data_IF_606780382127
#
_entry.id   IF_606780382127
#
_cell.length_a   1.000
_cell.length_b   1.000
_cell.length_c   1.000
_cell.angle_alpha   90.00
_cell.angle_beta   90.00
_cell.angle_gamma   90.00
#
_symmetry.space_group_name_H-M   'P 1'
#
loop_
_entity.id
_entity.type
_entity.pdbx_description
1 polymer ?
#
# COMPACT_ATOMS: atom_id res chain seq x y z
N UNK A 1 -2.65 0.58 11.01
CA UNK A 1 -1.73 1.48 10.34
C UNK A 1 -0.26 0.88 10.48
N UNK A 2 -0.35 1.42 9.02
CA UNK A 2 1.48 1.09 8.96
C UNK A 2 2.32 2.69 8.52
N UNK A 3 3.52 2.58 9.69
CA UNK A 3 4.25 3.83 9.68
C UNK A 3 5.90 3.41 9.15
N UNK A 4 5.89 4.07 7.93
CA UNK A 4 6.92 4.30 7.36
C UNK A 4 7.62 5.24 7.73
N UNK A 5 9.34 4.47 7.36
CA UNK A 5 10.14 5.33 7.55
C UNK A 5 11.40 5.42 6.50
N UNK A 6 11.66 6.35 5.83
CA UNK A 6 12.05 6.44 4.44
C UNK A 6 13.47 7.56 4.25
N UNK A 7 13.74 7.10 3.44
CA UNK A 7 15.03 8.48 3.04
C UNK A 7 14.47 9.46 2.19
N UNK A 8 14.30 10.27 2.20
CA UNK A 8 14.13 11.74 1.49
C UNK A 8 14.96 11.92 -0.04
N UNK A 9 16.15 11.68 -0.05
CA UNK A 9 17.47 11.77 -0.63
C UNK A 9 16.86 10.34 -1.74
N UNK A 10 16.48 9.55 -1.49
CA UNK A 10 16.32 7.63 -2.01
C UNK A 10 14.67 7.74 -2.90
N UNK A 11 14.14 7.92 -2.10
CA UNK A 11 12.44 8.29 -1.98
C UNK A 11 11.71 9.25 -1.85
N UNK A 12 10.95 9.97 -2.53
CA UNK A 12 10.19 11.18 -2.22
C UNK A 12 8.92 10.79 -1.25
N UNK A 13 8.05 11.63 -0.22
CA UNK A 13 6.77 11.70 0.08
C UNK A 13 5.90 11.37 -1.27
N UNK A 14 6.04 11.91 -2.26
CA UNK A 14 5.32 11.85 -3.46
C UNK A 14 4.89 10.07 -3.94
N UNK A 15 6.40 10.07 -4.41
CA UNK A 15 6.19 8.99 -4.61
C UNK A 15 5.93 7.67 -3.65
N UNK A 16 5.90 7.72 -2.30
CA UNK A 16 5.31 6.85 -1.27
C UNK A 16 3.60 7.07 -1.80
N UNK A 17 3.06 8.26 -2.15
CA UNK A 17 1.42 8.25 -2.24
C UNK A 17 1.32 8.00 -3.20
N UNK A 18 2.07 8.01 -4.36
CA UNK A 18 1.98 7.07 -5.82
C UNK A 18 1.33 5.83 -5.43
N UNK A 19 2.63 4.73 -5.05
CA UNK A 19 2.31 3.82 -4.66
C UNK A 19 1.31 3.47 -3.72
N UNK A 20 0.57 4.36 -2.87
CA UNK A 20 -0.33 3.94 -1.74
C UNK A 20 -1.92 3.86 -2.45
N UNK A 21 -1.97 5.14 -3.41
CA UNK A 21 -2.95 4.91 -4.47
C UNK A 21 -3.15 3.82 -5.32
N UNK A 22 -2.13 3.32 -5.60
CA UNK A 22 -2.23 2.29 -6.89
C UNK A 22 -2.24 0.43 -5.87
N UNK A 23 -1.72 0.36 -4.60
CA UNK A 23 -1.57 -0.53 -3.71
C UNK A 23 -3.00 -0.97 -3.14
N UNK A 24 -4.24 -0.55 -3.24
CA UNK A 24 -5.32 -0.83 -2.27
C UNK A 24 -6.73 -0.01 -3.25
N UNK A 25 -7.84 -0.44 -3.20
CA UNK A 25 -9.01 0.22 -3.66
C UNK A 25 -9.54 1.52 -2.86
N UNK A 26 -9.32 2.72 -3.12
CA UNK A 26 -9.56 4.21 -2.50
C UNK A 26 -10.78 4.35 -2.11
N UNK A 27 -11.75 3.89 -2.92
CA UNK A 27 -13.12 4.56 -2.99
C UNK A 27 -13.82 3.47 -2.69
N UNK A 28 -13.36 2.34 -1.97
CA UNK A 28 -14.25 2.00 -1.08
C UNK A 28 -14.24 2.31 0.55
N UNK A 29 -15.28 2.28 1.29
CA UNK A 29 -15.54 3.25 2.57
C UNK A 29 -15.48 1.64 3.18
N UNK A 30 -14.47 1.93 4.60
CA UNK A 30 -14.55 0.84 5.50
C UNK A 30 -14.38 -0.72 4.83
N UNK A 31 -13.48 -0.60 3.69
CA UNK A 31 -13.50 -2.49 3.22
C UNK A 31 -12.17 -2.23 2.24
N UNK A 32 -11.62 -3.29 2.28
CA UNK A 32 -10.77 -3.47 0.84
C UNK A 32 -10.61 -4.68 0.30
N UNK A 33 -11.55 -5.64 -0.59
CA UNK A 33 -11.55 -6.31 -1.19
C UNK A 33 -12.55 -7.17 0.06
N UNK A 34 -11.91 -8.16 0.30
CA UNK A 34 -12.67 -9.38 1.66
C UNK A 34 -12.97 -8.55 3.08
N UNK A 35 -12.17 -7.79 2.96
CA UNK A 35 -11.80 -7.50 4.18
C UNK A 35 -12.61 -6.24 4.77
N UNK A 36 -13.68 -6.42 5.73
CA UNK A 36 -14.97 -5.05 5.80
C UNK A 36 -14.75 -5.18 7.44
N UNK A 37 -14.77 -3.85 7.24
CA UNK A 37 -14.48 -2.88 8.56
C UNK A 37 -13.88 -1.75 8.78
N UNK A 38 -14.12 -0.93 10.21
CA UNK A 38 -14.02 0.45 9.73
C UNK A 38 -12.07 0.52 10.26
N UNK A 39 -11.77 -0.92 10.63
CA UNK A 39 -10.21 -1.16 10.69
C UNK A 39 -9.32 -1.24 9.31
N UNK A 40 -10.39 -1.18 8.31
CA UNK A 40 -9.70 -1.48 6.87
C UNK A 40 -9.96 -0.04 6.00
N UNK A 41 -10.70 0.80 6.75
CA UNK A 41 -10.49 1.98 6.01
C UNK A 41 -9.14 2.82 5.42
N UNK A 42 -9.24 3.39 4.28
CA UNK A 42 -8.27 4.08 4.01
C UNK A 42 -8.12 4.96 4.38
N UNK A 43 -6.97 5.30 4.88
CA UNK A 43 -6.28 6.77 5.31
C UNK A 43 -4.84 7.31 5.47
N UNK A 44 -4.67 7.96 5.02
CA UNK A 44 -3.02 8.66 5.10
C UNK A 44 -3.11 9.80 6.17
N UNK A 45 -2.25 9.70 7.30
CA UNK A 45 -1.84 10.20 8.71
C UNK A 45 -0.50 11.04 8.74
N UNK A 46 -0.75 12.43 8.43
CA UNK A 46 0.43 13.13 8.30
C UNK A 46 0.82 14.02 9.48
N UNK A 47 2.34 14.23 9.75
CA UNK A 47 3.23 14.19 10.31
C UNK A 47 3.07 16.10 10.73
N UNK A 48 3.16 16.83 9.38
CA UNK A 48 3.21 18.32 9.43
C UNK A 48 2.22 18.68 8.12
N UNK A 49 2.47 20.21 8.02
CA UNK A 49 1.21 21.04 7.07
C UNK A 49 2.09 20.21 5.41
N UNK A 50 3.12 20.29 5.53
CA UNK A 50 4.02 19.70 3.89
C UNK A 50 3.03 18.53 3.91
N UNK A 51 3.17 17.57 4.76
CA UNK A 51 3.15 16.01 4.14
C UNK A 51 1.32 16.48 3.83
N UNK A 52 0.74 17.43 4.65
CA UNK A 52 -0.64 17.46 4.05
C UNK A 52 -1.18 18.24 2.73
N UNK A 53 -0.61 19.14 2.36
CA UNK A 53 -0.73 19.27 1.37
C UNK A 53 0.02 18.95 0.24
N UNK A 54 0.80 18.20 0.34
CA UNK A 54 1.26 16.81 -0.68
C UNK A 54 0.26 15.74 -0.84
N UNK A 55 -0.21 15.46 0.46
CA UNK A 55 -1.48 14.62 0.35
C UNK A 55 -2.77 14.79 0.22
N UNK A 56 -3.17 16.10 -0.23
CA UNK A 56 -4.85 16.29 -0.27
C UNK A 56 -3.68 17.02 -2.34
N UNK A 57 -2.59 17.36 -2.37
CA UNK A 57 -2.62 17.56 -4.07
C UNK A 57 -2.56 16.19 -4.97
N UNK A 58 -1.82 15.24 -4.41
CA UNK A 58 -2.08 13.69 -4.85
C UNK A 58 -2.99 13.10 -5.11
N UNK A 59 -4.07 13.30 -3.85
CA UNK A 59 -5.62 13.15 -4.17
C UNK A 59 -6.08 13.39 -4.85
N UNK A 60 -6.28 14.61 -4.79
CA UNK A 60 -6.60 15.37 -6.33
C UNK A 60 -6.06 15.09 -7.59
N UNK A 61 -5.05 15.04 -7.96
CA UNK A 61 -4.38 14.07 -9.37
C UNK A 61 -5.21 12.76 -9.36
N UNK A 62 -5.10 12.31 -8.57
CA UNK A 62 -5.68 10.77 -8.62
C UNK A 62 -6.88 10.56 -8.79
N UNK A 63 -7.63 11.45 -8.47
CA UNK A 63 -9.31 11.66 -8.75
C UNK A 63 -9.47 12.31 -10.35
N UNK A 64 -8.67 13.04 -10.69
CA UNK A 64 -8.77 13.88 -11.95
C UNK A 64 -7.84 12.80 -12.82
N UNK A 65 -6.85 11.93 -12.94
CA UNK A 65 -6.66 11.10 -13.49
C UNK A 65 -7.54 10.17 -14.22
N UNK A 66 -8.64 9.95 -13.61
CA UNK A 66 -9.56 8.52 -14.48
C UNK A 66 -9.20 7.48 -14.09
N UNK A 67 -8.65 6.81 -13.63
CA UNK A 67 -7.65 5.83 -12.97
C UNK A 67 -9.22 4.98 -12.35
N UNK A 68 -10.10 5.53 -10.95
CA UNK A 68 -10.94 5.06 -10.35
C UNK A 68 -12.16 5.65 -10.89
N UNK A 69 -13.09 4.74 -11.07
CA UNK A 69 -14.44 5.55 -11.27
C UNK A 69 -15.35 5.94 -10.63
N UNK A 70 -15.01 5.85 -9.44
CA UNK A 70 -15.42 5.87 -8.00
C UNK A 70 -14.40 7.50 -7.29
N UNK A 71 -15.24 8.02 -6.93
CA UNK A 71 -15.10 9.25 -5.90
C UNK A 71 -14.04 8.78 -4.54
N UNK A 72 -12.68 9.41 -4.73
CA UNK A 72 -12.42 9.06 -3.35
C UNK A 72 -12.51 9.12 -2.07
N UNK A 73 -12.39 8.17 -1.43
CA UNK A 73 -13.12 8.50 0.32
C UNK A 73 -11.89 8.01 1.20
N UNK A 74 -10.70 8.45 0.60
CA UNK A 74 -9.54 8.09 1.45
C UNK A 74 -9.52 9.55 2.25
N UNK A 75 -9.42 9.37 3.72
CA UNK A 75 -9.40 10.40 4.83
C UNK A 75 -8.14 10.76 5.07
N UNK A 76 -7.69 12.10 5.15
CA UNK A 76 -6.08 12.76 5.28
C UNK A 76 -6.28 13.68 6.64
N UNK A 77 -5.76 12.52 7.57
CA UNK A 77 -6.16 13.11 8.77
C UNK A 77 -4.72 13.11 9.64
N UNK A 78 -4.28 14.65 10.89
CA UNK A 78 -2.90 14.51 11.45
C UNK A 78 -2.72 13.12 12.20
N UNK A 79 -1.63 12.66 12.34
CA UNK A 79 -1.18 11.54 12.83
C UNK A 79 -1.40 11.90 13.95
N UNK A 80 -1.89 11.29 14.87
CA UNK A 80 -1.82 10.70 16.52
C UNK A 80 -0.96 9.58 17.19
N UNK A 81 -1.02 9.29 18.44
CA UNK A 81 -0.23 8.34 18.78
C UNK A 81 -0.46 6.88 18.23
N UNK A 82 0.73 6.65 17.47
CA UNK A 82 1.08 5.11 17.06
C UNK A 82 1.39 4.27 18.09
N UNK A 83 0.19 3.27 17.69
CA UNK A 83 0.51 1.93 18.75
C UNK A 83 0.91 0.92 18.33
N UNK A 84 2.42 0.70 17.83
CA UNK A 84 2.71 -0.47 17.17
C UNK A 84 1.98 -2.17 17.07
N UNK A 85 1.45 -3.16 16.25
CA UNK A 85 1.05 -4.02 16.34
C UNK A 85 1.71 -4.95 17.61
N UNK A 86 1.09 -5.37 18.70
CA UNK A 86 2.03 -5.83 19.92
C UNK A 86 2.74 -6.95 19.21
N UNK A 87 1.80 -8.31 18.70
CA UNK A 87 2.28 -9.69 18.08
C UNK A 87 3.37 -9.73 17.14
N UNK A 88 4.46 -9.81 17.42
CA UNK A 88 5.53 -10.01 16.19
C UNK A 88 5.09 -11.04 15.34
N UNK A 89 4.03 -11.73 15.17
CA UNK A 89 3.48 -12.31 13.46
C UNK A 89 2.79 -11.30 12.88
N UNK A 90 2.45 -9.79 12.81
CA UNK A 90 2.11 -9.34 12.07
C UNK A 90 3.36 -9.01 11.67
N UNK A 91 4.81 -9.04 11.72
CA UNK A 91 5.96 -8.37 11.49
C UNK A 91 6.10 -9.38 10.34
N UNK A 92 6.64 -8.54 9.06
CA UNK A 92 6.62 -9.11 7.95
C UNK A 92 6.04 -10.50 7.88
N UNK A 93 4.55 -10.41 7.66
CA UNK A 93 3.40 -11.71 7.77
C UNK A 93 4.08 -12.31 6.31
N UNK A 94 3.92 -11.35 5.28
CA UNK A 94 3.80 -12.25 3.86
C UNK A 94 5.26 -12.78 3.92
N UNK A 95 6.16 -12.73 4.40
CA UNK A 95 7.41 -13.54 3.75
C UNK A 95 7.50 -14.40 4.83
N UNK A 96 6.80 -14.59 6.11
CA UNK A 96 6.88 -15.72 6.77
C UNK A 96 5.77 -16.95 6.55
N UNK A 97 4.43 -16.29 5.31
CA UNK A 97 3.24 -17.28 5.17
C UNK A 97 3.11 -16.79 3.81
N UNK A 98 4.13 -17.11 2.97
CA UNK A 98 3.68 -17.17 1.30
C UNK A 98 2.36 -18.19 1.01
N UNK A 99 2.78 -19.35 1.47
CA UNK A 99 2.17 -20.46 1.19
C UNK A 99 0.07 -20.71 1.65
N UNK A 100 0.24 -19.40 2.61
CA UNK A 100 -1.13 -19.21 2.52
C UNK A 100 -1.84 -19.13 2.05
N UNK A 101 -3.18 -19.47 1.97
CA UNK A 101 -4.51 -18.79 0.69
C UNK A 101 -4.45 -17.44 0.84
N UNK A 102 -4.89 -17.17 1.82
CA UNK A 102 -5.19 -15.42 1.65
C UNK A 102 -3.95 -14.71 1.13
N UNK A 103 -2.39 -14.80 1.44
CA UNK A 103 -1.24 -14.39 0.90
C UNK A 103 -1.15 -14.47 -0.53
N UNK A 104 -1.59 -15.73 -1.13
CA UNK A 104 -1.32 -16.21 -2.70
C UNK A 104 -2.24 -15.34 -3.32
N UNK A 105 -4.04 -15.43 -2.60
CA UNK A 105 -4.89 -14.99 -3.92
C UNK A 105 -5.57 -13.36 -3.57
N UNK A 106 -4.57 -12.89 -1.94
CA UNK A 106 -4.80 -11.28 -1.69
C UNK A 106 -3.39 -10.27 -1.70
N UNK A 107 -2.47 -11.34 -1.44
CA UNK A 107 -1.44 -10.48 -1.60
C UNK A 107 -0.55 -10.48 -2.43
N UNK A 108 -0.21 -11.52 -2.88
CA UNK A 108 0.89 -11.81 -4.17
C UNK A 108 0.19 -11.13 -5.82
N UNK A 109 -1.29 -10.97 -5.94
CA UNK A 109 -1.49 -10.18 -7.02
C UNK A 109 -1.66 -8.73 -7.00
N UNK A 110 -1.27 -8.26 -5.68
CA UNK A 110 -1.07 -6.65 -5.25
C UNK A 110 0.26 -6.44 -5.09
N UNK A 111 1.05 -7.06 -4.91
CA UNK A 111 2.50 -7.12 -4.76
C UNK A 111 3.33 -7.27 -6.55
N UNK A 112 2.48 -7.94 -7.40
CA UNK A 112 2.42 -8.15 -8.78
C UNK A 112 2.42 -6.68 -9.42
N UNK A 113 1.16 -6.19 -9.41
CA UNK A 113 0.71 -4.86 -9.55
C UNK A 113 1.54 -4.24 -9.54
N UNK A 114 2.18 -3.74 -7.75
CA UNK A 114 2.74 -2.87 -7.68
C UNK A 114 4.51 -2.80 -8.37
N UNK A 115 4.88 -4.56 -8.75
CA UNK A 115 6.28 -4.63 -8.94
C UNK A 115 5.94 -4.06 -10.30
N UNK A 116 5.09 -4.26 -11.19
CA UNK A 116 4.82 -3.90 -12.58
C UNK A 116 4.46 -2.57 -12.49
N UNK A 117 4.25 -1.72 -12.11
CA UNK A 117 3.70 -0.65 -12.17
C UNK A 117 5.44 0.23 -11.88
N UNK A 118 5.87 -0.03 -10.81
CA UNK A 118 7.10 0.84 -9.91
C UNK A 118 8.44 0.20 -10.25
N UNK A 119 8.71 -1.24 -11.34
CA UNK A 119 9.79 -1.64 -11.03
C UNK A 119 11.26 -0.62 -11.17
N UNK A 120 11.30 0.04 -11.71
CA UNK A 120 12.63 0.90 -11.40
C UNK A 120 13.06 1.68 -10.11
N UNK A 121 11.80 1.52 -9.22
CA UNK A 121 12.00 1.85 -8.18
C UNK A 121 12.08 0.93 -6.71
N UNK A 122 11.92 -0.24 -7.28
CA UNK A 122 12.26 -1.63 -6.54
C UNK A 122 13.64 -1.71 -6.35
N UNK A 123 14.14 -2.04 -5.13
CA UNK A 123 15.26 -2.07 -4.39
C UNK A 123 15.99 -3.66 -4.89
N UNK A 124 17.36 -3.50 -5.34
CA UNK A 124 17.55 -4.63 -6.22
C UNK A 124 17.51 -5.92 -5.63
N UNK A 125 17.40 -6.03 -4.14
CA UNK A 125 17.18 -7.21 -3.65
C UNK A 125 15.50 -8.00 -3.64
N UNK A 126 14.64 -7.20 -3.92
CA UNK A 126 13.44 -7.50 -4.34
C UNK A 126 12.93 -7.69 -6.18
N UNK A 127 13.61 -7.49 -6.88
CA UNK A 127 13.71 -7.41 -8.26
C UNK A 127 13.19 -9.00 -8.84
N UNK A 128 13.52 -9.64 -7.72
CA UNK A 128 13.83 -11.24 -8.87
C UNK A 128 12.75 -12.45 -7.44
N UNK A 129 11.95 -11.55 -6.65
CA UNK A 129 10.96 -12.19 -6.00
C UNK A 129 9.83 -13.06 -7.09
N UNK A 130 9.67 -12.48 -8.21
CA UNK A 130 8.89 -13.46 -9.24
C UNK A 130 9.04 -14.89 -9.08
N UNK A 131 10.52 -15.33 -9.58
CA UNK A 131 11.17 -16.40 -10.17
C UNK A 131 10.60 -17.69 -9.22
N UNK A 132 10.52 -17.66 -7.87
CA UNK A 132 9.88 -18.65 -7.22
C UNK A 132 8.90 -18.79 -7.40
N UNK A 133 7.64 -17.78 -7.09
CA UNK A 133 6.31 -18.24 -7.09
C UNK A 133 5.77 -18.82 -8.28
N UNK A 134 6.39 -18.14 -9.58
CA UNK A 134 6.21 -19.13 -10.77
C UNK A 134 6.05 -20.35 -10.60
N UNK A 135 7.06 -21.20 -10.16
CA UNK A 135 6.81 -22.77 -9.77
C UNK A 135 5.23 -22.86 -9.80
N UNK A 136 5.04 -22.47 -8.92
CA UNK A 136 3.72 -23.53 -8.40
C UNK A 136 2.37 -23.32 -9.35
N UNK A 137 2.44 -22.72 -10.61
CA UNK A 137 1.43 -22.63 -11.12
C UNK A 137 1.37 -23.90 -12.16
N UNK A 138 2.26 -24.67 -12.42
CA UNK A 138 2.86 -25.63 -13.23
C UNK A 138 2.09 -26.51 -11.79
N UNK A 139 1.39 -27.52 -11.21
CA UNK A 139 1.30 -29.11 -11.25
C UNK A 139 -0.59 -29.16 -11.37
#
# INVERSE_FOLDING_TARGET
>A
AIRITYDPKKISYWDILEVFWRAHDPTTRNQQGEDIGEQYRSAIFYLNPEQKQIALKSKELIEQSGIFSDPIVTEILPATIFYPAKEEYHQNYYENNTDRGYCIFSIAPKINKIHNLFEEKIKPEYQNLENENRTQETL
#
